data_IF_169391826259
#
_entry.id   IF_169391826259
#
_cell.length_a   1.000
_cell.length_b   1.000
_cell.length_c   1.000
_cell.angle_alpha   90.00
_cell.angle_beta   90.00
_cell.angle_gamma   90.00
#
_symmetry.space_group_name_H-M   'P 1'
#
loop_
_entity.id
_entity.type
_entity.pdbx_description
1 polymer ?
#
# COMPACT_ATOMS: atom_id res chain seq x y z
N UNK A 1 26.91 -16.97 -8.98
CA UNK A 1 26.87 -15.15 -8.82
C UNK A 1 25.42 -15.10 -9.25
N UNK A 2 24.44 -16.08 -9.32
CA UNK A 2 22.56 -15.33 -9.39
C UNK A 2 21.99 -15.03 -8.09
N UNK A 3 22.43 -15.36 -7.06
CA UNK A 3 22.24 -14.64 -5.38
C UNK A 3 22.40 -13.17 -5.54
N UNK A 4 23.13 -12.18 -5.84
CA UNK A 4 23.28 -10.74 -5.66
C UNK A 4 22.32 -10.39 -6.45
N UNK A 5 21.69 -10.71 -7.75
CA UNK A 5 20.70 -10.42 -8.75
C UNK A 5 19.05 -10.46 -7.83
N UNK A 6 19.06 -11.51 -7.25
CA UNK A 6 17.93 -12.12 -6.77
C UNK A 6 17.47 -11.09 -5.50
N UNK A 7 18.89 -11.16 -4.47
CA UNK A 7 18.93 -10.07 -3.85
C UNK A 7 18.08 -8.64 -3.91
N UNK A 8 18.41 -8.04 -5.06
CA UNK A 8 18.22 -7.02 -5.36
C UNK A 8 16.71 -6.86 -5.77
N UNK A 9 16.54 -7.96 -6.67
CA UNK A 9 14.90 -7.76 -7.55
C UNK A 9 14.14 -7.62 -5.90
N UNK A 10 14.05 -8.57 -4.89
CA UNK A 10 13.52 -8.76 -3.99
C UNK A 10 13.50 -7.46 -2.97
N UNK A 11 14.85 -6.73 -3.30
CA UNK A 11 14.69 -5.51 -1.84
C UNK A 11 13.71 -4.21 -2.69
N UNK A 12 14.32 -4.10 -4.56
CA UNK A 12 13.29 -3.31 -4.83
C UNK A 12 11.53 -3.81 -5.03
N UNK A 13 11.57 -4.81 -4.94
CA UNK A 13 9.88 -5.42 -5.23
C UNK A 13 9.03 -4.78 -3.56
N UNK A 14 10.16 -4.82 -2.20
CA UNK A 14 9.67 -5.00 -1.37
C UNK A 14 9.72 -2.70 -1.28
N UNK A 15 10.67 -2.27 -1.61
CA UNK A 15 10.32 -0.75 -1.60
C UNK A 15 9.37 -0.51 -2.49
N UNK A 16 8.85 -1.26 -3.45
CA UNK A 16 7.96 -0.70 -4.46
C UNK A 16 6.32 -0.53 -4.29
N UNK A 17 6.43 -2.01 -3.10
CA UNK A 17 4.88 -2.21 -2.53
C UNK A 17 4.85 -1.43 -1.62
N UNK A 18 6.34 -0.86 -0.18
CA UNK A 18 5.47 -0.31 0.66
C UNK A 18 5.53 1.30 0.02
N UNK A 19 6.15 2.09 -1.10
CA UNK A 19 5.63 3.23 -1.61
C UNK A 19 4.32 3.18 -2.33
N UNK A 20 4.01 1.88 -2.70
CA UNK A 20 2.28 2.10 -3.59
C UNK A 20 1.48 1.99 -2.09
N UNK A 21 1.69 1.64 -1.15
CA UNK A 21 0.90 1.87 0.14
C UNK A 21 1.25 3.00 0.54
N UNK A 22 1.97 3.94 0.63
CA UNK A 22 1.82 5.33 1.10
C UNK A 22 1.20 6.22 0.32
N UNK A 23 1.67 5.63 -0.99
CA UNK A 23 0.67 6.49 -2.09
C UNK A 23 -1.02 6.48 -2.65
N UNK A 24 -1.24 4.89 -1.96
CA UNK A 24 -2.87 4.78 -1.79
C UNK A 24 -3.32 5.30 -0.58
N UNK A 25 -2.84 5.26 0.69
CA UNK A 25 -2.97 6.22 1.83
C UNK A 25 -3.02 7.62 1.72
N UNK A 26 -2.20 8.18 0.86
CA UNK A 26 -2.33 9.70 0.39
C UNK A 26 -3.75 9.67 -0.12
N UNK A 27 -3.69 8.83 -1.49
CA UNK A 27 -4.98 9.01 -2.38
C UNK A 27 -5.88 8.78 -1.50
N UNK A 28 -6.12 8.22 -0.09
CA UNK A 28 -7.22 7.57 0.20
C UNK A 28 -7.66 8.98 1.13
N UNK A 29 -6.73 9.80 1.30
CA UNK A 29 -6.68 10.72 2.61
C UNK A 29 -7.82 12.18 1.83
N UNK A 30 -6.80 12.24 0.72
CA UNK A 30 -7.38 13.18 -0.48
C UNK A 30 -8.88 12.84 -0.48
N UNK A 31 -9.28 11.76 -0.87
CA UNK A 31 -10.69 11.50 -1.25
C UNK A 31 -11.57 11.79 0.11
N UNK A 32 -11.12 11.29 1.68
CA UNK A 32 -11.61 11.85 2.53
C UNK A 32 -11.92 13.32 2.53
N UNK A 33 -11.25 14.13 2.79
CA UNK A 33 -11.10 15.47 2.33
C UNK A 33 -12.21 15.94 1.23
N UNK A 34 -12.13 15.59 0.14
CA UNK A 34 -13.15 15.97 -0.98
C UNK A 34 -14.42 15.12 -0.85
N UNK A 35 -14.60 14.24 0.14
CA UNK A 35 -16.23 13.81 0.36
C UNK A 35 -16.63 14.77 1.68
N UNK A 36 -16.13 15.57 2.51
CA UNK A 36 -16.18 16.63 3.60
C UNK A 36 -16.54 17.71 2.53
N UNK A 37 -15.79 18.04 1.74
CA UNK A 37 -16.26 19.19 0.66
C UNK A 37 -17.76 19.08 0.03
N UNK A 38 -17.74 17.18 -0.80
CA UNK A 38 -19.31 17.30 -1.64
C UNK A 38 -20.16 17.23 -0.52
N UNK A 39 -19.92 17.08 1.12
CA UNK A 39 -20.91 17.36 2.05
C UNK A 39 -21.59 18.35 2.22
N UNK A 40 -20.61 19.52 2.48
CA UNK A 40 -20.85 20.51 2.73
C UNK A 40 -21.34 21.66 1.34
N UNK A 41 -21.32 20.96 0.10
CA UNK A 41 -21.93 21.58 -1.18
C UNK A 41 -23.32 20.91 -1.24
N UNK A 42 -23.49 19.76 -0.76
CA UNK A 42 -24.92 19.04 -0.89
C UNK A 42 -24.97 17.71 -1.85
N UNK A 43 -23.97 17.75 -2.35
CA UNK A 43 -23.30 16.30 -3.27
C UNK A 43 -23.38 15.00 -2.48
N UNK A 44 -24.46 14.59 -2.04
CA UNK A 44 -24.07 13.45 -0.89
C UNK A 44 -23.95 12.12 -2.17
N UNK A 45 -24.41 11.93 -3.38
CA UNK A 45 -23.92 10.80 -4.10
C UNK A 45 -22.00 11.22 -4.30
N UNK A 46 -21.86 11.88 -4.56
CA UNK A 46 -20.48 12.04 -4.96
C UNK A 46 -19.45 12.20 -3.57
N UNK A 47 -19.88 12.32 -2.59
CA UNK A 47 -19.44 11.73 -1.18
C UNK A 47 -19.24 10.41 0.05
N UNK A 48 -20.69 9.99 -0.88
CA UNK A 48 -20.60 8.30 -0.77
C UNK A 48 -19.94 7.67 -1.56
N UNK A 49 -19.42 7.79 -2.84
CA UNK A 49 -18.66 7.32 -3.88
C UNK A 49 -16.88 8.12 -3.96
N UNK A 50 -16.91 8.95 -3.07
CA UNK A 50 -15.70 9.12 -2.76
C UNK A 50 -14.82 8.86 -1.51
N UNK A 51 -15.61 8.22 -0.65
CA UNK A 51 -15.57 7.83 0.90
C UNK A 51 -15.39 5.74 0.25
N UNK A 52 -16.37 5.69 -0.42
CA UNK A 52 -16.16 4.32 -0.79
C UNK A 52 -14.93 3.86 -2.06
N UNK A 53 -14.38 4.81 -2.60
CA UNK A 53 -13.14 4.54 -3.15
C UNK A 53 -11.85 4.67 -2.24
N UNK A 54 -12.11 6.13 -0.99
CA UNK A 54 -11.10 5.79 -0.02
C UNK A 54 -11.05 4.61 0.56
N UNK A 55 -12.18 4.06 0.69
CA UNK A 55 -12.07 2.49 1.45
C UNK A 55 -11.48 1.71 0.90
N UNK A 56 -11.71 1.61 -0.56
CA UNK A 56 -10.62 1.15 -1.23
C UNK A 56 -9.57 0.72 -1.48
N UNK A 57 -8.52 2.27 -1.24
CA UNK A 57 -7.54 2.62 -1.32
C UNK A 57 -7.06 2.17 -0.12
N UNK A 58 -7.65 2.62 0.59
CA UNK A 58 -7.01 1.63 2.11
C UNK A 58 -6.53 0.43 2.19
N UNK A 59 -7.71 -0.07 1.91
CA UNK A 59 -7.88 -2.23 1.48
C UNK A 59 -6.59 -2.31 0.47
N UNK A 60 -6.46 -1.42 -0.36
CA UNK A 60 -5.37 -2.12 -1.16
C UNK A 60 -3.97 -1.51 -0.64
N UNK A 61 -3.65 -0.61 -0.03
CA UNK A 61 -2.68 -0.32 0.92
C UNK A 61 -2.08 -1.16 1.97
N UNK A 62 -3.27 -1.66 2.68
CA UNK A 62 -3.32 -2.71 3.46
C UNK A 62 -2.79 -3.79 2.98
N UNK A 63 -3.32 -4.38 1.70
CA UNK A 63 -2.71 -5.65 0.97
C UNK A 63 -1.33 -5.25 0.85
N UNK A 64 -0.68 -4.29 0.62
CA UNK A 64 0.51 -4.04 -0.43
C UNK A 64 1.06 -3.97 0.67
N UNK A 65 1.04 -3.49 2.18
CA UNK A 65 2.00 -3.88 3.07
C UNK A 65 1.99 -5.25 3.81
N UNK A 66 0.85 -6.16 3.75
CA UNK A 66 0.99 -7.59 4.02
C UNK A 66 1.72 -8.16 3.33
N UNK A 67 1.43 -7.98 1.51
CA UNK A 67 2.85 -8.53 0.51
C UNK A 67 4.06 -7.88 1.00
N UNK A 68 4.36 -6.50 1.50
CA UNK A 68 5.69 -6.30 1.98
C UNK A 68 6.39 -7.58 3.11
N UNK A 69 5.09 -7.09 4.11
CA UNK A 69 5.48 -8.24 5.68
C UNK A 69 5.81 -9.52 5.00
N UNK A 70 5.28 -10.12 4.20
CA UNK A 70 5.37 -11.23 3.86
C UNK A 70 6.68 -11.87 2.95
N UNK A 71 7.32 -11.23 2.02
CA UNK A 71 8.35 -10.75 0.91
C UNK A 71 9.88 -10.53 2.24
N UNK A 72 9.68 -9.40 3.67
CA UNK A 72 10.48 -9.74 4.68
C UNK A 72 10.70 -10.44 5.50
N UNK A 73 9.71 -11.63 5.85
CA UNK A 73 9.67 -12.63 6.27
C UNK A 73 10.56 -13.78 5.18
N UNK A 74 10.51 -14.08 4.26
CA UNK A 74 10.98 -14.38 3.22
C UNK A 74 12.69 -14.36 3.38
N UNK A 75 12.78 -13.16 3.57
CA UNK A 75 13.74 -12.60 3.18
C UNK A 75 15.19 -12.77 4.53
N UNK A 76 13.86 -12.81 5.70
CA UNK A 76 15.00 -13.02 7.11
C UNK A 76 14.77 -14.42 7.22
N UNK A 77 14.09 -15.35 6.89
CA UNK A 77 14.39 -16.97 6.95
C UNK A 77 15.76 -17.43 6.14
N UNK A 78 16.15 -16.47 4.98
CA UNK A 78 17.28 -16.87 3.97
C UNK A 78 18.20 -16.22 4.72
N UNK A 79 18.67 -15.11 5.64
CA UNK A 79 19.51 -14.59 6.44
C UNK A 79 19.99 -15.45 7.98
N UNK A 80 18.96 -16.83 8.24
CA UNK A 80 19.05 -17.25 9.31
C UNK A 80 19.98 -18.92 9.06
N UNK A 81 20.62 -18.72 8.03
CA UNK A 81 21.02 -20.43 7.89
C UNK A 81 22.62 -19.86 8.30
N UNK A 82 22.92 -19.75 9.16
CA UNK A 82 24.27 -20.09 9.66
C UNK A 82 24.29 -21.59 10.58
N UNK A 83 24.84 -22.29 9.18
CA UNK A 83 25.07 -24.01 9.95
C UNK A 83 26.23 -24.09 8.70
#
# INVERSE_FOLDING_TARGET
MENASDSQTFTHRLTALEALAGTLDSRADSLSLFAGDCDHWGLASDAVEARLRARGHRVDAMMSRARAAALRALLGDFGGIEV
#
